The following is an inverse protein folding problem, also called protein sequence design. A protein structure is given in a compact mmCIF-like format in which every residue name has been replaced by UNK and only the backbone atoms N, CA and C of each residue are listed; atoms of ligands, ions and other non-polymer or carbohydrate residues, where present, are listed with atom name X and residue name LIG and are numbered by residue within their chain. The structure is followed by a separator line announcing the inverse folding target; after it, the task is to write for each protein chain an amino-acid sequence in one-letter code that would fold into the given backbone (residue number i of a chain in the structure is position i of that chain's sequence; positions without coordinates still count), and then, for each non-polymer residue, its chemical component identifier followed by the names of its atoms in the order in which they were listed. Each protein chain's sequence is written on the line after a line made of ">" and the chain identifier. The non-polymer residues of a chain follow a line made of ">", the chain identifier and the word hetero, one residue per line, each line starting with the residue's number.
data_IF_043538940033
#
_entry.id   IF_043538940033
#
_cell.length_a   1.000
_cell.length_b   1.000
_cell.length_c   1.000
_cell.angle_alpha   90.00
_cell.angle_beta   90.00
_cell.angle_gamma   90.00
#
_symmetry.space_group_name_H-M   'P 1'
#
loop_
_entity.id
_entity.type
_entity.pdbx_description
1 polymer ?
#
# COMPACT_ATOMS: atom_id res chain seq x y z
N UNK A 1 2.17 11.79 23.20
CA UNK A 1 1.86 12.62 21.68
C UNK A 1 1.21 11.90 21.38
N UNK A 2 -0.06 12.07 20.90
CA UNK A 2 -0.96 11.14 19.51
C UNK A 2 -0.96 12.05 18.63
N UNK A 3 -0.88 10.97 17.49
CA UNK A 3 -0.84 11.33 16.00
C UNK A 3 -2.41 10.92 15.24
N UNK A 4 -2.72 11.28 14.85
CA UNK A 4 -4.17 10.36 13.91
C UNK A 4 -3.89 10.67 12.09
N UNK A 5 -4.44 9.49 12.32
CA UNK A 5 -4.16 8.91 10.77
C UNK A 5 -5.74 8.89 10.56
N UNK A 6 -6.56 9.70 9.44
CA UNK A 6 -8.13 9.60 9.39
C UNK A 6 -8.50 8.65 7.65
N UNK A 7 -8.51 7.90 8.21
CA UNK A 7 -8.93 7.43 6.10
C UNK A 7 -10.80 7.60 6.33
N UNK A 8 -11.32 8.51 5.08
CA UNK A 8 -12.78 8.60 4.88
C UNK A 8 -12.96 8.21 3.63
N UNK A 9 -13.84 6.76 3.44
CA UNK A 9 -14.56 5.91 2.35
C UNK A 9 -16.13 6.08 1.92
N UNK A 10 -16.08 7.09 0.98
CA UNK A 10 -17.39 6.91 0.30
C UNK A 10 -17.62 5.65 -0.59
N UNK A 11 -18.33 5.32 -0.13
CA UNK A 11 -19.11 3.89 -1.18
C UNK A 11 -20.44 4.06 -2.02
N UNK A 12 -20.65 3.46 -3.08
CA UNK A 12 -21.62 3.41 -3.98
C UNK A 12 -23.15 3.03 -3.47
N UNK A 13 -24.09 2.39 -3.71
CA UNK A 13 -24.80 2.02 -3.46
C UNK A 13 -24.79 0.36 -3.41
N UNK A 14 -24.05 -0.21 -3.53
CA UNK A 14 -23.46 -1.16 -3.71
C UNK A 14 -22.34 -1.57 -2.48
N UNK A 15 -22.07 -0.60 -1.68
CA UNK A 15 -20.99 -0.76 -0.76
C UNK A 15 -19.83 -1.11 -1.98
N UNK A 16 -19.29 -0.40 -3.37
CA UNK A 16 -17.96 -0.50 -3.59
C UNK A 16 -17.45 0.82 -3.44
N UNK A 17 -16.40 1.03 -2.81
CA UNK A 17 -15.43 2.30 -2.51
C UNK A 17 -15.69 3.45 -4.40
N UNK A 18 -15.87 4.06 -4.30
CA UNK A 18 -16.04 5.78 -5.04
C UNK A 18 -15.10 6.40 -5.02
N UNK A 19 -14.94 6.79 -3.58
CA UNK A 19 -13.50 8.07 -2.98
C UNK A 19 -13.01 7.34 -1.82
N UNK A 20 -11.66 7.71 -1.96
CA UNK A 20 -10.97 7.68 -0.72
C UNK A 20 -10.50 9.35 -0.51
N UNK A 21 -10.54 9.02 1.04
CA UNK A 21 -9.47 10.46 1.87
C UNK A 21 -8.65 10.01 3.06
N UNK A 22 -7.90 10.41 2.82
CA UNK A 22 -7.11 10.05 4.12
C UNK A 22 -6.22 12.10 4.60
N UNK A 23 -6.26 11.79 5.98
CA UNK A 23 -5.31 13.10 6.74
C UNK A 23 -4.74 12.44 7.46
N UNK A 24 -3.34 13.05 7.59
CA UNK A 24 -2.29 12.78 8.39
C UNK A 24 -2.03 14.47 8.78
N UNK A 25 -2.42 15.09 9.73
CA UNK A 25 -2.28 16.53 10.21
C UNK A 25 -0.96 16.60 10.34
N UNK A 26 -0.27 15.69 11.06
CA UNK A 26 1.38 16.11 12.12
C UNK A 26 2.34 15.57 10.52
N UNK A 27 1.70 15.40 9.33
CA UNK A 27 2.61 15.26 8.04
C UNK A 27 2.35 16.58 7.01
N UNK A 28 1.32 17.42 7.56
CA UNK A 28 0.88 18.07 6.70
C UNK A 28 -0.14 17.49 5.46
N UNK A 29 -0.92 16.44 5.76
CA UNK A 29 -1.80 16.09 4.66
C UNK A 29 -3.15 16.42 4.95
N UNK A 30 -3.94 16.86 4.52
CA UNK A 30 -5.34 17.42 5.13
C UNK A 30 -6.56 16.66 4.28
N UNK A 31 -7.34 16.31 4.12
CA UNK A 31 -8.72 15.48 3.35
C UNK A 31 -8.05 14.94 1.96
N UNK A 32 -6.72 14.95 1.89
CA UNK A 32 -6.39 14.13 0.25
C UNK A 32 -6.67 13.09 -0.05
N UNK A 33 -6.88 13.11 -1.64
CA UNK A 33 -7.84 12.32 -2.61
C UNK A 33 -7.05 11.17 -2.59
N UNK A 34 -7.07 10.03 -2.73
CA UNK A 34 -6.43 8.44 -2.80
C UNK A 34 -7.39 7.75 -3.76
N UNK A 35 -6.29 6.64 -4.79
CA UNK A 35 -6.91 6.08 -5.57
C UNK A 35 -7.27 4.59 -5.21
N UNK A 36 -5.85 4.39 -4.04
CA UNK A 36 -6.09 3.14 -3.44
C UNK A 36 -5.08 3.53 -2.06
N UNK A 37 -5.37 2.19 -1.27
CA UNK A 37 -4.85 2.24 0.22
C UNK A 37 -5.18 0.82 0.84
N UNK A 38 -3.91 0.52 0.90
CA UNK A 38 -3.16 -0.30 1.36
C UNK A 38 -2.80 -0.70 2.94
N UNK A 39 -3.27 -1.02 3.72
CA UNK A 39 -2.89 -1.07 5.42
C UNK A 39 -2.94 -2.72 5.95
N UNK A 40 -1.59 -2.66 6.65
CA UNK A 40 -1.58 -3.90 7.42
C UNK A 40 -1.37 -3.58 8.72
N UNK A 41 -1.99 -4.27 9.35
CA UNK A 41 -2.23 -4.46 11.23
C UNK A 41 -1.25 -5.67 11.60
N UNK A 42 -0.48 -5.42 12.57
CA UNK A 42 0.27 -6.52 12.99
C UNK A 42 -0.89 -6.70 14.83
N UNK A 43 -1.71 -8.20 14.44
CA UNK A 43 -2.08 -8.40 16.25
C UNK A 43 -1.01 -9.35 16.97
N UNK A 44 -0.38 -9.01 17.57
CA UNK A 44 0.27 -9.41 18.25
C UNK A 44 0.11 -10.66 19.34
N UNK A 45 -1.35 -10.33 19.83
CA UNK A 45 -2.04 -11.47 20.57
C UNK A 45 -2.38 -12.81 19.63
N UNK A 46 -3.48 -12.63 18.40
CA UNK A 46 -3.52 -13.64 17.63
C UNK A 46 -2.20 -14.34 16.89
N UNK A 47 -1.30 -13.38 16.52
CA UNK A 47 0.01 -13.06 15.80
C UNK A 47 -0.33 -13.71 14.25
N UNK A 48 -1.01 -12.49 13.91
CA UNK A 48 -1.77 -12.77 12.88
C UNK A 48 -1.65 -11.11 11.81
N UNK A 49 -1.91 -10.78 10.67
CA UNK A 49 -1.48 -9.43 9.80
C UNK A 49 -3.19 -9.55 9.67
N UNK A 50 -4.06 -8.66 10.53
CA UNK A 50 -5.25 -7.87 9.80
C UNK A 50 -4.98 -6.86 8.28
N UNK A 51 -5.33 -6.87 7.60
CA UNK A 51 -5.75 -5.71 6.39
C UNK A 51 -6.97 -5.36 5.98
N UNK A 52 -6.64 -4.24 5.12
CA UNK A 52 -7.55 -3.57 4.54
C UNK A 52 -7.00 -2.89 3.29
N UNK A 53 -7.60 -3.55 1.99
CA UNK A 53 -6.82 -3.25 0.74
C UNK A 53 -8.49 -2.77 0.17
N UNK A 54 -8.15 -1.36 -0.01
CA UNK A 54 -9.09 -0.33 -0.93
C UNK A 54 -8.50 -0.01 -2.50
N UNK A 55 -9.66 0.54 -3.73
CA UNK A 55 -9.18 0.99 -4.51
C UNK A 55 -10.36 1.37 -4.75
N UNK A 56 -10.88 2.75 -5.78
CA UNK A 56 -11.37 3.19 -6.18
C UNK A 56 -12.36 2.62 -7.66
N UNK A 57 -13.27 2.52 -7.97
CA UNK A 57 -13.81 1.27 -9.13
C UNK A 57 -13.38 2.51 -10.19
N UNK A 58 -12.45 3.56 -10.34
CA UNK A 58 -12.12 3.81 -11.53
C UNK A 58 -10.76 3.58 -11.64
N UNK A 59 -9.94 3.51 -10.69
CA UNK A 59 -8.69 3.60 -10.52
C UNK A 59 -8.11 2.69 -11.85
N UNK A 60 -7.50 2.61 -13.04
CA UNK A 60 -6.66 2.08 -14.33
C UNK A 60 -5.76 0.80 -13.88
N UNK A 61 -6.49 -0.80 -14.29
CA UNK A 61 -5.15 -1.50 -14.35
C UNK A 61 -4.22 -1.19 -14.30
N UNK A 62 -3.49 -0.54 -15.35
CA UNK A 62 -1.91 -0.12 -15.09
C UNK A 62 -1.58 0.62 -13.71
N UNK A 63 -2.36 1.60 -13.65
CA UNK A 63 -2.05 2.02 -12.02
C UNK A 63 -1.99 1.04 -11.00
N UNK A 64 -3.01 0.14 -10.71
CA UNK A 64 -2.66 -0.80 -10.05
C UNK A 64 -1.80 -1.61 -10.10
N UNK A 65 -0.75 -1.94 -10.96
CA UNK A 65 0.10 -2.64 -11.45
C UNK A 65 1.08 -2.12 -10.78
N UNK A 66 1.44 -0.75 -10.99
CA UNK A 66 2.35 0.01 -10.73
C UNK A 66 2.40 0.22 -9.32
N UNK A 67 1.23 0.58 -8.61
CA UNK A 67 0.67 0.37 -6.73
C UNK A 67 1.26 -0.52 -6.39
N UNK A 68 1.20 -1.95 -6.77
CA UNK A 68 1.83 -3.16 -6.43
C UNK A 68 3.07 -3.43 -6.46
N UNK A 69 3.32 -2.89 -7.78
CA UNK A 69 4.92 -2.77 -7.75
C UNK A 69 5.77 -2.12 -6.80
N UNK A 70 5.46 -0.97 -6.75
CA UNK A 70 6.28 0.30 -5.97
C UNK A 70 5.96 -0.15 -4.20
N UNK A 71 4.81 -0.92 -3.97
CA UNK A 71 4.51 -1.12 -2.58
C UNK A 71 5.46 -2.71 -2.17
N UNK A 72 5.71 -3.47 -3.39
CA UNK A 72 6.50 -4.36 -3.30
C UNK A 72 7.80 -4.05 -2.68
N UNK A 73 8.41 -2.88 -3.91
CA UNK A 73 9.85 -2.36 -3.50
C UNK A 73 10.14 -1.73 -2.17
N UNK A 74 9.14 -1.15 -1.34
CA UNK A 74 8.72 -0.35 -0.37
C UNK A 74 9.00 -1.63 0.85
N UNK A 75 8.12 -2.57 0.34
CA UNK A 75 8.27 -3.69 1.78
C UNK A 75 9.11 -4.23 1.70
N UNK A 76 10.40 -4.16 0.41
CA UNK A 76 11.64 -5.14 0.64
C UNK A 76 12.68 -4.11 1.31
N UNK A 77 12.69 -2.81 1.27
CA UNK A 77 13.34 -1.41 1.64
C UNK A 77 13.32 -2.05 3.56
N UNK A 78 11.38 -1.82 3.78
CA UNK A 78 11.14 -2.20 5.07
C UNK A 78 11.50 -3.71 5.63
N UNK A 79 11.33 -4.75 5.26
CA UNK A 79 12.10 -5.67 5.81
C UNK A 79 13.45 -5.81 5.99
N UNK A 80 14.64 -5.02 5.43
CA UNK A 80 15.58 -4.94 5.35
C UNK A 80 15.78 -4.56 6.67
N UNK A 81 15.03 -2.86 6.46
CA UNK A 81 15.49 -2.39 8.03
C UNK A 81 15.02 -2.72 9.38
N UNK A 82 14.25 -3.70 8.74
CA UNK A 82 13.40 -4.18 10.19
C UNK A 82 14.49 -5.61 10.80
N UNK A 83 14.81 -6.42 9.85
CA UNK A 83 15.49 -7.71 9.83
C UNK A 83 17.12 -8.00 9.99
N UNK A 84 17.55 -6.81 8.85
CA UNK A 84 19.08 -6.55 8.45
C UNK A 84 19.07 -7.65 7.58
N UNK A 85 18.29 -8.36 7.08
CA UNK A 85 18.54 -10.05 6.12
C UNK A 85 18.60 -9.02 4.75
N UNK A 86 19.78 -8.99 4.47
CA UNK A 86 20.34 -8.06 3.18
C UNK A 86 19.86 -9.68 2.21
N UNK A 87 19.89 -10.94 2.31
CA UNK A 87 19.95 -12.05 1.54
C UNK A 87 18.34 -11.75 1.17
N UNK A 88 17.81 -11.88 1.88
CA UNK A 88 16.17 -12.18 1.66
C UNK A 88 15.99 -10.79 0.94
N UNK A 89 16.10 -9.66 1.65
CA UNK A 89 16.02 -8.62 0.49
C UNK A 89 16.32 -8.36 -0.48
N UNK A 90 17.45 -8.39 -1.27
CA UNK A 90 17.79 -8.60 -2.70
C UNK A 90 17.16 -9.89 -3.28
N UNK A 91 16.92 -10.77 -3.03
CA UNK A 91 15.90 -11.53 -3.54
C UNK A 91 14.45 -11.39 -3.62
N UNK A 92 13.58 -10.70 -3.05
CA UNK A 92 12.67 -9.44 -2.80
C UNK A 92 13.02 -8.69 -3.86
N UNK A 93 13.78 -8.33 -3.92
CA UNK A 93 14.25 -6.74 -5.25
C UNK A 93 13.85 -7.56 -6.19
N UNK A 94 15.53 -8.86 -6.43
CA UNK A 94 15.07 -9.51 -7.62
C UNK A 94 13.45 -9.82 -8.08
N UNK A 95 12.96 -10.44 -7.35
CA UNK A 95 11.27 -10.50 -7.70
C UNK A 95 10.80 -8.90 -7.97
N UNK A 96 11.28 -7.95 -7.83
CA UNK A 96 10.22 -6.95 -7.75
C UNK A 96 10.59 -6.31 -9.39
N UNK A 97 12.36 -6.22 -9.83
CA UNK A 97 12.72 -6.22 -11.17
C UNK A 97 12.34 -7.36 -11.70
N UNK A 98 11.80 -8.47 -11.99
CA UNK A 98 10.80 -9.38 -12.36
C UNK A 98 9.73 -9.17 -12.21
N UNK A 99 9.22 -8.89 -11.38
CA UNK A 99 8.05 -8.59 -11.82
C UNK A 99 7.45 -6.96 -12.70
N UNK A 100 8.23 -6.02 -12.55
CA UNK A 100 8.18 -5.26 -13.79
C UNK A 100 8.63 -5.15 -14.76
N UNK A 101 9.45 -5.96 -15.01
CA UNK A 101 9.64 -6.53 -16.61
C UNK A 101 8.53 -7.37 -16.89
N UNK A 102 8.03 -8.60 -16.77
CA UNK A 102 6.87 -9.21 -16.87
C UNK A 102 5.72 -8.65 -17.29
N UNK A 103 5.63 -6.97 -16.40
CA UNK A 103 4.49 -6.33 -16.52
C UNK A 103 4.59 -4.76 -17.85
N UNK A 104 5.87 -4.89 -18.10
CA UNK A 104 6.57 -3.87 -18.95
C UNK A 104 6.38 -2.35 -18.12
N UNK A 105 6.27 -2.36 -17.14
CA UNK A 105 6.40 -1.26 -16.33
C UNK A 105 7.56 -0.56 -15.91
N UNK A 106 8.65 -0.55 -16.70
CA UNK A 106 9.84 -0.14 -17.08
C UNK A 106 9.80 0.19 -18.16
N UNK A 107 10.47 1.29 -19.04
CA UNK A 107 10.82 1.52 -20.54
C UNK A 107 11.69 1.47 -20.66
#
# INVERSE_FOLDING_TARGET
>A
MTSEIKFEIELDSNRVPEKLFWTANDGGIAKEEAKAIMLSIWDSKAKETMRIDLWTKDMPVDEMKIFFHQTLVAMSDTFNRATDDEKMTNTMKDFCDYFAEKLELIK
#
